data_IF_553796324022
#
_entry.id   IF_553796324022
#
_cell.length_a   1.000
_cell.length_b   1.000
_cell.length_c   1.000
_cell.angle_alpha   90.00
_cell.angle_beta   90.00
_cell.angle_gamma   90.00
#
_symmetry.space_group_name_H-M   'P 1'
#
loop_
_entity.id
_entity.type
_entity.pdbx_description
1 polymer ?
#
# COMPACT_ATOMS: atom_id res chain seq x y z
N UNK A 1 4.06 26.19 -27.96
CA UNK A 1 3.37 24.95 -28.05
C UNK A 1 3.94 23.47 -27.25
N UNK A 2 4.86 23.26 -28.02
CA UNK A 2 6.04 22.25 -27.95
C UNK A 2 7.28 22.23 -26.49
N UNK A 3 7.59 23.15 -26.28
CA UNK A 3 7.98 23.59 -25.25
C UNK A 3 7.65 23.60 -24.12
N UNK A 4 6.21 24.19 -23.99
CA UNK A 4 5.41 24.22 -22.91
C UNK A 4 4.99 23.12 -22.45
N UNK A 5 4.24 21.82 -23.54
CA UNK A 5 4.30 20.54 -23.29
C UNK A 5 5.28 19.86 -22.71
N UNK A 6 6.73 20.16 -22.81
CA UNK A 6 8.02 19.32 -22.60
C UNK A 6 8.33 20.14 -21.35
N UNK A 7 7.77 20.95 -20.57
CA UNK A 7 8.01 21.74 -19.77
C UNK A 7 6.91 21.00 -18.47
N UNK A 8 5.26 20.89 -19.26
CA UNK A 8 4.58 20.33 -18.25
C UNK A 8 4.74 18.83 -17.85
N UNK A 9 5.45 18.44 -18.69
CA UNK A 9 6.17 16.47 -18.75
C UNK A 9 7.08 16.96 -17.56
N UNK A 10 7.65 17.55 -18.10
CA UNK A 10 9.24 17.74 -16.81
C UNK A 10 8.72 18.43 -15.39
N UNK A 11 7.55 18.48 -14.87
CA UNK A 11 7.46 19.33 -13.57
C UNK A 11 5.60 18.82 -13.80
N UNK A 12 5.76 17.44 -14.39
CA UNK A 12 3.91 17.23 -13.60
C UNK A 12 3.49 17.07 -12.85
N UNK A 13 4.62 16.67 -11.57
CA UNK A 13 4.03 16.88 -10.55
C UNK A 13 3.26 17.82 -9.74
N UNK A 14 3.66 19.05 -10.39
CA UNK A 14 2.57 20.23 -9.62
C UNK A 14 1.59 20.89 -9.85
N UNK A 15 1.34 20.75 -11.63
CA UNK A 15 0.05 21.37 -11.83
C UNK A 15 -1.01 20.11 -12.00
N UNK A 16 -0.39 18.46 -11.67
CA UNK A 16 -1.86 17.71 -11.31
C UNK A 16 -2.00 17.54 -10.46
N UNK A 17 -2.01 17.84 -9.26
CA UNK A 17 -2.60 18.28 -7.74
C UNK A 17 -3.69 19.43 -7.73
N UNK A 18 -3.20 20.54 -8.48
CA UNK A 18 -3.99 21.64 -8.55
C UNK A 18 -4.95 21.40 -9.82
N UNK A 19 -5.01 20.51 -10.68
CA UNK A 19 -6.04 20.05 -11.69
C UNK A 19 -6.66 19.24 -10.93
N UNK A 20 -6.36 18.12 -10.20
CA UNK A 20 -7.28 16.93 -9.52
C UNK A 20 -8.25 18.40 -8.72
N UNK A 21 -7.84 19.36 -7.58
CA UNK A 21 -8.75 19.96 -6.98
C UNK A 21 -9.55 21.01 -8.10
N UNK A 22 -8.98 21.11 -9.21
CA UNK A 22 -9.89 22.25 -10.06
C UNK A 22 -10.83 21.51 -10.43
N UNK A 23 -10.80 20.10 -11.05
CA UNK A 23 -11.72 19.17 -11.77
C UNK A 23 -13.12 19.05 -10.10
N UNK A 24 -12.09 18.39 -8.83
CA UNK A 24 -13.07 18.32 -7.64
C UNK A 24 -14.10 19.34 -7.62
N UNK A 25 -13.72 20.79 -7.70
CA UNK A 25 -14.67 21.67 -7.51
C UNK A 25 -15.71 21.47 -8.57
N UNK A 26 -15.17 21.63 -9.88
CA UNK A 26 -15.83 21.64 -11.19
C UNK A 26 -17.10 20.25 -11.21
N UNK A 27 -16.85 19.02 -10.41
CA UNK A 27 -17.07 18.13 -10.75
C UNK A 27 -18.21 18.03 -9.22
N UNK A 28 -18.37 18.40 -8.30
CA UNK A 28 -18.40 18.57 -7.14
C UNK A 28 -20.44 18.44 -7.09
N UNK A 29 -20.74 17.12 -6.45
CA UNK A 29 -21.96 17.33 -6.86
C UNK A 29 -23.02 17.27 -7.60
N UNK A 30 -22.19 16.71 -8.95
CA UNK A 30 -22.41 16.89 -10.44
C UNK A 30 -22.53 15.46 -10.61
N UNK A 31 -23.59 15.34 -11.50
CA UNK A 31 -23.65 14.07 -12.39
C UNK A 31 -22.56 14.44 -13.30
N UNK A 32 -21.25 13.52 -13.83
CA UNK A 32 -20.62 13.38 -14.31
C UNK A 32 -20.50 12.50 -15.58
N UNK A 33 -20.62 12.97 -17.07
CA UNK A 33 -20.71 11.73 -18.12
C UNK A 33 -19.96 11.21 -18.00
N UNK A 34 -20.20 9.89 -18.43
CA UNK A 34 -18.83 9.00 -18.59
C UNK A 34 -17.39 8.97 -19.07
N UNK A 35 -17.26 10.20 -20.00
CA UNK A 35 -16.21 10.83 -20.66
C UNK A 35 -14.97 11.90 -19.47
N UNK A 36 -16.06 12.18 -18.80
CA UNK A 36 -15.86 13.16 -17.76
C UNK A 36 -14.76 12.01 -16.24
N UNK A 37 -15.96 11.11 -16.36
CA UNK A 37 -15.41 10.31 -15.14
C UNK A 37 -14.39 9.11 -15.43
N UNK A 38 -13.52 9.08 -16.84
CA UNK A 38 -12.34 8.36 -17.14
C UNK A 38 -11.72 9.83 -17.10
N UNK A 39 -11.50 10.94 -17.44
CA UNK A 39 -10.86 11.72 -17.01
C UNK A 39 -10.37 12.03 -15.98
N UNK A 40 -11.56 12.14 -14.56
CA UNK A 40 -11.65 12.13 -13.46
C UNK A 40 -10.56 10.79 -12.66
N UNK A 41 -10.52 10.01 -13.21
CA UNK A 41 -10.04 8.39 -12.96
C UNK A 41 -8.38 8.79 -13.11
N UNK A 42 -8.10 9.46 -14.20
CA UNK A 42 -6.57 9.31 -15.12
C UNK A 42 -6.40 10.49 -14.22
N UNK A 43 -6.80 11.43 -13.67
CA UNK A 43 -5.81 12.82 -13.02
C UNK A 43 -6.40 12.22 -11.76
N UNK A 44 -7.35 11.84 -11.00
CA UNK A 44 -6.82 10.89 -9.79
C UNK A 44 -5.61 9.75 -9.64
N UNK A 45 -5.58 9.27 -10.82
CA UNK A 45 -4.28 8.22 -10.91
C UNK A 45 -2.59 8.98 -10.98
N UNK A 46 -2.89 10.02 -11.86
CA UNK A 46 -1.98 11.34 -11.77
C UNK A 46 -1.70 11.95 -10.16
N UNK A 47 -2.51 12.21 -9.68
CA UNK A 47 -2.58 12.98 -8.18
C UNK A 47 -2.10 12.00 -7.45
N UNK A 48 -2.18 10.76 -7.00
CA UNK A 48 -1.87 10.05 -6.21
C UNK A 48 -0.15 9.91 -6.73
N UNK A 49 -0.08 9.47 -7.85
CA UNK A 49 1.34 9.42 -8.13
C UNK A 49 2.83 10.89 -7.66
N UNK A 50 1.77 11.91 -7.97
CA UNK A 50 1.85 13.28 -7.60
C UNK A 50 2.16 13.20 -6.16
N UNK A 51 1.02 13.05 -5.15
CA UNK A 51 1.51 12.63 -3.84
C UNK A 51 2.42 12.25 -3.25
N UNK A 52 2.57 11.19 -3.74
CA UNK A 52 4.16 9.94 -3.50
C UNK A 52 4.94 10.95 -3.86
N UNK A 53 5.67 11.27 -4.86
CA UNK A 53 6.23 11.60 -5.17
C UNK A 53 6.90 13.14 -4.43
N UNK A 54 5.97 13.78 -3.76
CA UNK A 54 5.85 14.67 -3.11
C UNK A 54 6.57 14.77 -1.75
N UNK A 55 6.05 12.89 -1.42
CA UNK A 55 6.13 12.66 0.14
C UNK A 55 7.77 12.33 -0.02
N UNK A 56 7.89 11.51 -1.29
CA UNK A 56 9.46 11.32 -1.98
C UNK A 56 10.84 12.64 -1.59
N UNK A 57 9.68 13.73 -2.05
CA UNK A 57 10.92 15.01 -1.59
C UNK A 57 11.26 15.17 -0.57
N UNK A 58 9.98 15.10 0.46
CA UNK A 58 9.94 15.55 1.95
C UNK A 58 10.72 14.39 2.75
N UNK A 59 10.77 13.33 1.98
CA UNK A 59 11.51 12.28 2.80
C UNK A 59 13.14 12.41 2.62
N UNK A 60 13.26 12.60 1.29
CA UNK A 60 14.70 12.72 1.22
C UNK A 60 15.44 14.06 1.42
N UNK A 61 14.52 15.06 2.08
CA UNK A 61 15.17 16.31 2.42
C UNK A 61 15.18 15.72 3.73
N UNK A 62 14.64 14.98 5.04
CA UNK A 62 14.71 14.70 6.09
C UNK A 62 15.83 13.75 6.10
N UNK A 63 16.45 12.88 5.41
CA UNK A 63 16.98 12.22 5.40
C UNK A 63 16.95 10.51 6.03
N UNK A 64 17.82 9.50 5.71
CA UNK A 64 17.69 8.71 6.71
C UNK A 64 18.24 8.32 8.00
N UNK A 65 17.57 7.60 8.85
CA UNK A 65 16.47 6.81 8.58
C UNK A 65 15.12 7.47 8.50
N UNK A 66 14.76 8.57 8.88
CA UNK A 66 13.48 8.63 9.05
C UNK A 66 12.51 9.36 7.81
N UNK A 67 13.22 10.24 6.94
CA UNK A 67 12.67 10.02 5.04
C UNK A 67 12.09 9.11 5.07
N UNK A 68 12.35 7.15 5.25
CA UNK A 68 11.47 5.82 4.71
C UNK A 68 9.92 6.19 5.67
N UNK A 69 10.20 6.25 6.94
CA UNK A 69 9.14 6.60 7.52
C UNK A 69 8.09 7.96 7.62
N UNK A 70 8.32 8.81 6.86
CA UNK A 70 7.80 10.13 6.44
C UNK A 70 7.43 9.65 5.12
N UNK A 71 7.89 8.70 4.35
CA UNK A 71 7.36 8.04 2.90
C UNK A 71 6.33 7.10 3.71
N UNK A 72 6.73 6.17 4.00
CA UNK A 72 5.54 5.43 4.50
C UNK A 72 3.93 5.44 5.33
N UNK A 73 4.42 6.62 6.10
CA UNK A 73 3.27 7.42 6.25
C UNK A 73 2.01 8.10 5.65
N UNK A 74 3.23 9.15 5.25
CA UNK A 74 2.72 9.41 3.39
C UNK A 74 1.52 8.52 2.95
N UNK A 75 2.05 7.91 2.49
CA UNK A 75 1.39 6.60 1.43
C UNK A 75 0.07 5.98 2.19
N UNK A 76 0.37 5.59 3.73
CA UNK A 76 -0.76 4.87 4.54
C UNK A 76 -1.89 6.29 4.67
N UNK A 77 -1.26 7.21 4.59
CA UNK A 77 -2.38 8.66 5.35
C UNK A 77 -3.22 8.68 3.72
N UNK A 78 -2.98 8.26 2.40
CA UNK A 78 -3.59 8.53 1.20
C UNK A 78 -4.53 6.88 1.56
N UNK A 79 -3.84 6.15 1.82
CA UNK A 79 -4.84 4.70 1.99
C UNK A 79 -6.15 5.14 2.51
N UNK A 80 -6.03 5.83 4.16
CA UNK A 80 -6.61 5.50 5.19
C UNK A 80 -7.69 6.82 4.67
N UNK A 81 -7.12 7.52 4.30
CA UNK A 81 -8.27 8.57 3.97
C UNK A 81 -9.21 8.50 2.67
N UNK A 82 -8.30 7.19 1.57
CA UNK A 82 -9.25 7.06 0.61
C UNK A 82 -10.32 6.36 1.72
N UNK A 83 -10.19 4.99 2.46
CA UNK A 83 -11.20 4.11 2.87
C UNK A 83 -11.50 4.69 3.50
N UNK A 84 -11.59 5.49 5.07
CA UNK A 84 -12.30 6.60 5.67
C UNK A 84 -13.64 7.21 4.86
N UNK A 85 -13.18 7.86 3.57
CA UNK A 85 -13.51 8.89 3.04
C UNK A 85 -15.21 7.42 2.59
N UNK A 86 -15.05 6.45 1.67
CA UNK A 86 -16.01 5.42 1.18
C UNK A 86 -16.60 4.47 1.84
N UNK A 87 -16.09 4.52 3.57
CA UNK A 87 -16.88 3.99 4.48
C UNK A 87 -18.01 5.08 4.56
N UNK A 88 -17.77 6.65 4.82
CA UNK A 88 -18.29 7.31 5.28
C UNK A 88 -19.60 7.65 4.27
N UNK A 89 -19.38 7.20 2.97
CA UNK A 89 -20.71 7.92 1.96
C UNK A 89 -21.07 6.10 1.58
N UNK A 90 -20.59 4.78 1.94
CA UNK A 90 -21.12 3.62 1.71
C UNK A 90 -21.78 3.05 2.02
N UNK A 91 -22.06 3.86 3.41
CA UNK A 91 -23.43 2.81 4.14
C UNK A 91 -22.99 1.32 4.20
N UNK A 92 -23.72 0.68 4.83
CA UNK A 92 -23.38 -0.79 5.36
C UNK A 92 -23.03 -1.48 3.88
N UNK A 93 -22.81 -1.36 2.44
CA UNK A 93 -22.56 -1.69 1.77
C UNK A 93 -20.76 -2.11 1.64
N UNK A 94 -20.14 -0.82 2.53
CA UNK A 94 -19.18 -0.27 2.94
C UNK A 94 -18.63 -1.15 3.98
N UNK A 95 -19.34 -2.00 4.92
CA UNK A 95 -18.69 -2.65 6.14
C UNK A 95 -17.78 -3.38 6.22
N UNK A 96 -16.84 -3.63 4.85
CA UNK A 96 -15.80 -4.73 4.65
C UNK A 96 -15.18 -4.14 3.83
N UNK A 97 -15.31 -2.74 3.22
CA UNK A 97 -14.40 -2.36 2.85
C UNK A 97 -13.26 -1.99 3.65
N UNK A 98 -12.72 -1.46 4.53
CA UNK A 98 -11.66 -1.64 5.47
C UNK A 98 -10.84 -2.77 4.95
N UNK A 99 -11.68 -3.91 5.47
CA UNK A 99 -10.68 -5.20 5.25
C UNK A 99 -10.40 -5.71 3.72
N UNK A 100 -11.32 -5.71 3.19
CA UNK A 100 -11.21 -6.04 1.66
C UNK A 100 -9.54 -5.25 1.17
N UNK A 101 -9.58 -4.13 1.64
CA UNK A 101 -8.75 -3.13 0.86
C UNK A 101 -7.17 -3.37 1.58
N UNK A 102 -7.70 -3.66 2.81
CA UNK A 102 -6.16 -4.09 3.69
C UNK A 102 -5.46 -5.56 3.24
N UNK A 103 -6.65 -6.14 3.31
CA UNK A 103 -6.25 -7.66 2.87
C UNK A 103 -5.95 -7.48 1.34
N UNK A 104 -6.36 -6.94 0.22
CA UNK A 104 -5.46 -6.29 -0.80
C UNK A 104 -4.22 -6.11 -0.96
N UNK A 105 -4.32 -5.14 -0.40
CA UNK A 105 -2.79 -4.68 -0.24
C UNK A 105 -1.42 -5.22 0.58
N UNK A 106 -2.18 -6.20 1.56
CA UNK A 106 -1.44 -7.37 1.54
C UNK A 106 -1.15 -8.57 0.83
N UNK A 107 -1.58 -8.95 -0.26
CA UNK A 107 -1.87 -9.97 -1.19
C UNK A 107 -1.17 -9.26 -1.95
N UNK A 108 -0.94 -8.04 -2.43
CA UNK A 108 -0.73 -7.39 -3.56
C UNK A 108 0.49 -7.05 -3.18
N UNK A 109 1.18 -7.18 -2.20
CA UNK A 109 2.28 -6.72 -1.54
C UNK A 109 3.13 -8.18 -1.11
N UNK A 110 2.70 -9.14 -0.61
CA UNK A 110 3.49 -10.39 -0.38
C UNK A 110 3.92 -11.12 -1.69
N UNK A 111 3.10 -11.35 -2.73
CA UNK A 111 2.82 -12.01 -3.83
C UNK A 111 3.22 -11.08 -5.13
N UNK A 112 2.36 -9.89 -5.66
CA UNK A 112 2.52 -9.32 -6.57
C UNK A 112 3.55 -8.80 -6.57
N UNK A 113 3.88 -7.73 -5.53
CA UNK A 113 5.44 -7.14 -5.65
C UNK A 113 6.52 -7.76 -5.46
N UNK A 114 6.35 -8.92 -4.37
CA UNK A 114 7.20 -9.68 -3.88
C UNK A 114 7.82 -10.82 -5.04
N UNK A 115 6.58 -11.22 -5.83
CA UNK A 115 6.70 -12.38 -6.53
C UNK A 115 7.74 -11.84 -7.87
N UNK A 116 6.94 -10.38 -8.67
CA UNK A 116 7.47 -9.93 -9.75
C UNK A 116 9.27 -8.74 -9.73
N UNK A 117 9.34 -8.47 -8.21
CA UNK A 117 10.39 -8.48 -7.96
C UNK A 117 11.26 -9.80 -8.37
N UNK A 118 11.07 -11.04 -7.46
CA UNK A 118 12.57 -12.12 -6.95
C UNK A 118 12.31 -12.85 -8.81
N UNK A 119 11.26 -12.67 -9.89
CA UNK A 119 11.19 -13.32 -11.07
C UNK A 119 11.86 -12.15 -11.55
N UNK A 120 11.60 -10.92 -11.73
CA UNK A 120 13.00 -10.46 -12.31
C UNK A 120 14.26 -10.31 -11.72
N UNK A 121 14.52 -9.92 -11.10
CA UNK A 121 15.70 -10.10 -10.33
C UNK A 121 16.47 -10.90 -10.96
N UNK A 122 16.01 -12.31 -10.18
CA UNK A 122 16.42 -13.74 -10.77
C UNK A 122 16.68 -14.57 -12.34
N UNK A 123 15.93 -13.82 -12.97
CA UNK A 123 15.77 -13.59 -14.57
C UNK A 123 16.78 -13.07 -15.12
N UNK A 124 17.35 -11.49 -14.16
CA UNK A 124 18.25 -11.00 -15.15
C UNK A 124 19.51 -11.21 -14.42
N UNK A 125 19.56 -11.93 -13.09
CA UNK A 125 20.72 -12.15 -12.49
C UNK A 125 21.11 -13.16 -12.01
N UNK A 126 20.40 -14.40 -11.95
CA UNK A 126 20.71 -16.01 -11.68
C UNK A 126 19.77 -16.25 -10.53
N UNK A 127 20.05 -15.48 -9.28
CA UNK A 127 19.55 -15.61 -8.31
C UNK A 127 19.00 -14.19 -7.54
N UNK A 128 17.82 -13.84 -6.63
CA UNK A 128 18.00 -12.89 -5.95
C UNK A 128 18.42 -12.92 -4.63
N UNK A 129 19.44 -12.09 -4.24
CA UNK A 129 19.48 -12.29 -2.69
C UNK A 129 19.80 -10.66 -2.01
N UNK A 130 19.37 -11.60 -0.96
CA UNK A 130 18.62 -10.85 0.52
C UNK A 130 18.95 -10.97 1.43
N UNK A 131 19.00 -9.95 2.60
CA UNK A 131 19.13 -10.67 4.07
C UNK A 131 17.90 -11.00 4.56
N UNK A 132 18.48 -12.69 5.25
CA UNK A 132 16.79 -13.34 5.71
C UNK A 132 16.62 -12.99 6.83
N UNK A 133 17.34 -12.25 7.67
CA UNK A 133 16.98 -11.81 9.15
C UNK A 133 15.92 -10.42 8.81
N UNK A 134 16.14 -9.74 8.08
CA UNK A 134 15.51 -8.33 8.00
C UNK A 134 14.01 -8.72 7.34
N UNK A 135 14.44 -9.44 6.52
CA UNK A 135 12.98 -10.10 5.34
C UNK A 135 12.12 -10.64 6.26
N UNK A 136 12.55 -11.75 6.91
CA UNK A 136 11.97 -12.68 8.22
C UNK A 136 11.31 -11.91 8.85
N UNK A 137 12.32 -10.93 9.87
CA UNK A 137 11.34 -10.13 10.64
C UNK A 137 10.07 -9.16 10.18
N UNK A 138 10.11 -8.78 9.29
CA UNK A 138 9.10 -8.33 8.90
C UNK A 138 8.10 -8.82 7.67
N UNK A 139 8.79 -10.25 7.13
CA UNK A 139 7.08 -10.87 7.25
C UNK A 139 6.42 -11.54 8.46
N UNK A 140 7.46 -11.65 8.96
CA UNK A 140 6.52 -12.37 10.43
C UNK A 140 5.84 -10.95 11.21
N UNK A 141 5.69 -9.85 10.97
CA UNK A 141 5.25 -9.11 11.27
C UNK A 141 3.99 -8.48 10.68
N UNK A 142 4.06 -8.39 9.34
CA UNK A 142 2.94 -8.74 8.53
C UNK A 142 2.51 -9.74 8.71
N UNK A 143 2.49 -10.88 8.95
CA UNK A 143 1.92 -12.56 9.48
C UNK A 143 1.09 -11.95 10.66
N UNK A 144 1.82 -11.39 11.88
CA UNK A 144 1.49 -11.20 12.85
C UNK A 144 0.37 -10.57 13.20
N UNK A 145 0.24 -9.09 12.32
CA UNK A 145 -0.38 -8.02 12.09
C UNK A 145 -1.87 -8.41 11.47
N UNK A 146 -2.12 -9.19 10.13
CA UNK A 146 -2.91 -9.93 9.40
C UNK A 146 -3.59 -10.29 10.43
N UNK A 147 -3.30 -11.50 10.63
CA UNK A 147 -4.05 -12.51 11.97
C UNK A 147 -4.05 -11.70 12.70
N UNK A 148 -3.42 -11.17 13.81
CA UNK A 148 -4.35 -10.70 14.91
C UNK A 148 -5.71 -9.46 14.56
N UNK A 149 -5.59 -8.91 13.60
CA UNK A 149 -6.56 -7.75 13.30
C UNK A 149 -7.66 -8.32 11.75
N UNK A 150 -7.32 -9.24 11.07
CA UNK A 150 -8.22 -9.49 10.29
C UNK A 150 -8.19 -11.03 10.22
N UNK A 151 -8.10 -12.30 11.12
CA UNK A 151 -8.31 -13.52 10.78
C UNK A 151 -9.28 -13.59 12.12
N UNK A 152 -8.46 -13.10 13.34
CA UNK A 152 -9.26 -13.40 14.84
C UNK A 152 -10.63 -12.94 15.11
N UNK A 153 -11.04 -11.92 13.90
CA UNK A 153 -12.32 -11.32 14.09
C UNK A 153 -13.17 -12.47 14.08
N UNK A 154 -13.17 -13.07 12.94
CA UNK A 154 -14.02 -14.45 12.67
C UNK A 154 -13.74 -15.06 13.43
N UNK A 155 -13.01 -15.62 14.73
CA UNK A 155 -13.35 -16.48 16.04
C UNK A 155 -13.97 -15.72 17.12
N UNK A 156 -13.89 -14.86 17.49
CA UNK A 156 -14.26 -14.14 18.49
C UNK A 156 -15.84 -14.34 18.92
N UNK A 157 -16.10 -14.63 19.56
CA UNK A 157 -17.78 -14.67 20.31
C UNK A 157 -18.40 -13.36 21.11
N UNK A 158 -17.52 -12.35 21.00
CA UNK A 158 -18.57 -11.04 22.08
C UNK A 158 -19.20 -10.05 21.43
N UNK A 159 -19.32 -10.05 19.80
CA UNK A 159 -19.92 -9.61 19.15
C UNK A 159 -20.51 -10.67 17.78
N UNK A 160 -21.69 -10.18 17.51
CA UNK A 160 -22.69 -11.19 16.51
C UNK A 160 -21.66 -10.82 14.99
N UNK A 161 -21.08 -12.09 14.32
CA UNK A 161 -20.69 -11.59 13.06
C UNK A 161 -18.97 -11.45 12.95
N UNK A 162 -18.54 -11.60 12.32
CA UNK A 162 -17.08 -10.99 12.09
C UNK A 162 -16.22 -10.28 12.67
N UNK A 163 -16.84 -9.20 13.73
CA UNK A 163 -16.15 -8.19 14.12
C UNK A 163 -15.44 -7.98 15.74
N UNK A 164 -15.05 -6.74 15.88
CA UNK A 164 -14.30 -6.99 17.26
C UNK A 164 -15.42 -6.37 18.12
N UNK A 165 -15.38 -6.54 19.37
CA UNK A 165 -15.76 -5.81 20.66
C UNK A 165 -15.45 -4.84 20.61
N UNK A 166 -15.54 -3.50 21.05
CA UNK A 166 -14.67 -2.41 21.47
C UNK A 166 -13.20 -2.87 22.03
N UNK A 167 -13.20 -3.52 22.95
CA UNK A 167 -12.37 -4.16 24.09
C UNK A 167 -11.33 -4.42 23.04
N UNK A 168 -11.97 -5.38 22.50
CA UNK A 168 -10.90 -6.32 21.06
C UNK A 168 -10.24 -5.26 20.02
N UNK A 169 -11.26 -4.74 19.23
CA UNK A 169 -10.73 -3.56 18.33
C UNK A 169 -10.00 -2.50 19.45
N UNK A 170 -9.70 -2.20 20.37
CA UNK A 170 -8.60 -1.42 21.22
C UNK A 170 -7.56 -1.67 21.41
N UNK A 171 -7.34 -3.26 21.53
CA UNK A 171 -6.11 -4.17 21.71
C UNK A 171 -5.87 -4.10 20.28
N UNK A 172 -6.77 -4.81 19.23
CA UNK A 172 -6.14 -4.94 17.98
C UNK A 172 -5.32 -3.44 17.34
N UNK A 173 -5.82 -2.59 17.49
CA UNK A 173 -5.47 -0.92 17.09
C UNK A 173 -3.54 -0.96 17.92
N UNK A 174 -3.96 -1.09 19.12
CA UNK A 174 -2.44 -0.76 19.91
C UNK A 174 -1.60 -1.81 19.66
N UNK A 175 -2.30 -3.05 19.65
CA UNK A 175 -1.08 -3.73 19.40
C UNK A 175 -0.41 -3.94 17.51
N UNK A 176 -1.60 -3.31 16.99
CA UNK A 176 -0.72 -2.89 15.53
C UNK A 176 0.12 -1.49 15.65
N UNK A 177 0.06 -0.79 16.08
CA UNK A 177 0.73 0.11 16.15
C UNK A 177 2.23 -0.20 16.87
N UNK A 178 2.06 -0.83 17.98
CA UNK A 178 3.10 -1.17 19.05
C UNK A 178 3.74 -1.90 18.08
N UNK A 179 3.35 -2.62 17.35
CA UNK A 179 4.58 -4.14 16.51
C UNK A 179 4.76 -3.18 15.23
N UNK A 180 4.38 -2.32 14.82
CA UNK A 180 4.54 -1.17 13.45
C UNK A 180 5.97 -0.22 14.22
N UNK A 181 5.73 0.19 15.15
CA UNK A 181 6.52 0.93 15.77
C UNK A 181 7.78 0.14 16.40
N UNK A 182 7.89 -1.24 17.20
CA UNK A 182 9.00 -1.54 17.05
C UNK A 182 9.68 -2.26 15.77
N UNK A 183 9.26 -2.42 14.43
CA UNK A 183 10.02 -2.80 13.54
C UNK A 183 10.23 -1.96 12.80
N UNK A 184 9.89 -0.96 12.40
CA UNK A 184 10.32 0.89 12.40
C UNK A 184 11.42 1.36 12.91
N UNK A 185 11.56 1.10 14.65
CA UNK A 185 12.59 1.19 15.64
C UNK A 185 13.47 0.22 14.95
N UNK A 186 13.68 -0.72 14.86
CA UNK A 186 14.35 -2.49 14.81
C UNK A 186 14.56 -1.36 13.32
N UNK A 187 14.32 -1.51 12.27
CA UNK A 187 14.62 -1.35 10.99
C UNK A 187 15.52 0.30 10.73
N UNK A 188 15.23 1.43 11.43
CA UNK A 188 16.18 2.61 11.93
C UNK A 188 16.85 2.29 12.49
N UNK A 189 16.97 2.20 13.84
CA UNK A 189 18.07 2.55 14.55
C UNK A 189 18.71 0.98 15.05
N UNK A 190 18.04 0.22 15.26
CA UNK A 190 18.83 -0.99 16.28
C UNK A 190 19.43 -2.06 15.23
N UNK A 191 18.79 -2.43 14.22
CA UNK A 191 19.08 -3.44 13.46
C UNK A 191 19.24 -3.23 11.82
N UNK A 192 19.76 -1.94 11.65
CA UNK A 192 19.56 -1.47 10.20
C UNK A 192 20.35 -2.12 9.24
N UNK A 193 21.50 -2.94 9.95
CA UNK A 193 22.61 -3.31 8.51
C UNK A 193 21.39 -4.43 8.16
N UNK A 194 20.21 -5.41 8.83
CA UNK A 194 19.74 -6.08 8.10
C UNK A 194 18.37 -5.32 7.19
N UNK A 195 18.63 -4.60 7.16
CA UNK A 195 17.65 -3.74 5.85
C UNK A 195 17.98 -3.41 4.83
N UNK A 196 19.19 -3.48 5.22
CA UNK A 196 20.46 -2.32 3.89
C UNK A 196 20.73 -3.46 2.71
N UNK A 197 20.89 -3.05 1.60
CA UNK A 197 21.42 -3.69 0.45
C UNK A 197 22.40 -4.46 0.38
N UNK A 198 22.44 -5.87 0.25
CA UNK A 198 23.57 -6.42 0.43
C UNK A 198 23.83 -6.99 -1.31
N UNK A 199 25.54 -7.59 -0.96
CA UNK A 199 26.05 -8.07 -2.62
C UNK A 199 25.55 -8.92 -2.42
N UNK A 200 26.37 -9.83 -3.73
CA UNK A 200 26.22 -11.45 -3.82
C UNK A 200 26.61 -12.18 -2.71
N UNK A 201 27.75 -11.65 -2.27
CA UNK A 201 28.86 -11.98 -1.38
C UNK A 201 28.48 -11.96 -0.01
N UNK A 202 27.54 -11.26 0.62
CA UNK A 202 26.68 -11.17 1.75
C UNK A 202 27.19 -9.59 2.67
N UNK A 203 28.20 -8.72 1.98
CA UNK A 203 28.70 -7.68 2.41
C UNK A 203 27.42 -6.05 2.03
N UNK A 204 27.19 -5.72 3.05
CA UNK A 204 26.70 -4.42 2.90
C UNK A 204 26.90 -4.03 2.11
N UNK A 205 26.16 -3.29 0.72
CA UNK A 205 26.32 -1.84 0.12
C UNK A 205 26.67 -0.53 0.87
N UNK A 206 27.45 0.12 1.10
CA UNK A 206 27.31 1.45 2.53
C UNK A 206 27.28 2.60 1.15
N UNK A 207 27.83 2.02 -0.15
CA UNK A 207 27.35 3.28 -1.11
C UNK A 207 26.08 4.12 -1.29
N UNK A 208 25.81 4.66 -0.86
CA UNK A 208 25.09 5.63 -1.17
C UNK A 208 25.10 6.93 -1.86
N UNK A 209 25.58 7.00 -3.66
CA UNK A 209 25.47 8.57 -3.74
C UNK A 209 24.38 8.94 -3.70
N UNK A 210 24.13 9.52 -2.37
CA UNK A 210 22.93 10.75 -2.33
C UNK A 210 22.71 11.71 -3.06
N UNK A 211 22.36 12.04 -3.87
CA UNK A 211 21.76 13.41 -4.78
C UNK A 211 21.52 14.30 -3.42
N UNK A 212 22.43 15.61 -3.24
CA UNK A 212 22.50 16.34 -2.71
C UNK A 212 20.68 16.81 -2.11
N UNK A 213 20.49 16.97 -0.75
CA UNK A 213 19.32 16.61 -0.25
C UNK A 213 18.65 18.51 -0.69
N UNK A 214 17.18 17.82 -1.52
CA UNK A 214 16.47 19.21 -1.61
C UNK A 214 16.55 20.39 -1.11
N UNK A 215 16.17 21.70 -1.38
CA UNK A 215 15.97 23.16 -0.74
C UNK A 215 15.16 23.10 0.23
N UNK A 216 15.23 23.44 1.62
CA UNK A 216 14.13 23.88 2.25
C UNK A 216 12.64 24.53 2.00
N UNK A 217 12.99 25.26 0.62
CA UNK A 217 12.10 25.89 0.03
C UNK A 217 11.60 24.47 -0.84
N UNK A 218 11.98 23.80 -1.70
CA UNK A 218 11.78 23.03 -2.34
C UNK A 218 10.96 21.74 -1.42
N UNK A 219 11.10 21.38 -0.27
CA UNK A 219 10.21 20.74 0.74
C UNK A 219 9.50 20.83 1.03
N UNK A 220 9.53 22.58 1.71
CA UNK A 220 7.97 23.44 1.82
C UNK A 220 7.10 23.09 0.66
N UNK A 221 7.68 23.71 -0.90
CA UNK A 221 6.80 23.51 -2.00
C UNK A 221 5.99 22.09 -1.41
N UNK A 222 6.74 21.19 -1.62
CA UNK A 222 6.35 19.68 -1.77
C UNK A 222 5.55 19.40 -0.48
N UNK A 223 5.64 19.76 0.79
CA UNK A 223 4.48 20.16 1.51
C UNK A 223 3.38 20.36 0.89
N UNK A 224 3.01 21.49 0.85
CA UNK A 224 1.95 21.98 0.41
C UNK A 224 1.00 21.31 -0.86
N UNK A 225 2.17 20.73 -1.80
CA UNK A 225 1.44 20.09 -3.35
C UNK A 225 0.84 18.77 -2.55
N UNK A 226 1.46 18.21 -1.40
CA UNK A 226 1.10 17.00 -1.00
C UNK A 226 -0.48 16.92 -0.35
N UNK A 227 -0.43 18.57 0.52
CA UNK A 227 -2.05 18.73 0.98
C UNK A 227 -2.92 18.61 -0.31
N UNK A 228 -2.05 19.47 -1.13
CA UNK A 228 -3.52 20.05 -2.07
C UNK A 228 -3.50 18.37 -3.17
N UNK A 229 -2.49 17.36 -3.01
CA UNK A 229 -2.84 16.28 -3.93
C UNK A 229 -4.08 15.39 -3.07
N UNK A 230 -3.32 15.38 -1.91
CA UNK A 230 -4.28 14.92 -0.42
C UNK A 230 -6.33 14.93 -1.01
N UNK A 231 -6.08 16.15 -0.55
CA UNK A 231 -7.56 16.98 -1.37
C UNK A 231 -8.20 16.73 -2.19
N UNK A 232 -7.35 16.56 -3.53
CA UNK A 232 -7.47 16.10 -4.95
C UNK A 232 -7.86 14.45 -4.91
N UNK A 233 -7.03 13.74 -4.55
CA UNK A 233 -7.27 12.42 -4.43
C UNK A 233 -8.36 11.69 -3.30
N UNK A 234 -8.68 12.07 -2.28
CA UNK A 234 -9.79 11.59 -1.49
C UNK A 234 -11.13 12.33 -2.04
N UNK A 235 -11.27 13.36 -2.36
CA UNK A 235 -12.55 14.53 -3.07
C UNK A 235 -12.48 13.29 -4.43
N UNK A 236 -11.86 13.44 -5.34
CA UNK A 236 -12.05 12.24 -6.97
C UNK A 236 -12.40 11.46 -6.50
N UNK A 237 -11.76 10.72 -5.90
CA UNK A 237 -12.17 9.11 -5.55
C UNK A 237 -13.38 9.06 -5.11
N UNK A 238 -14.06 9.47 -4.05
CA UNK A 238 -15.20 9.87 -3.84
C UNK A 238 -16.35 9.87 -5.17
N UNK A 239 -15.86 10.54 -6.36
CA UNK A 239 -16.70 11.13 -7.09
C UNK A 239 -16.54 10.03 -7.78
N UNK A 240 -15.22 9.72 -8.08
CA UNK A 240 -15.16 7.96 -8.99
C UNK A 240 -15.82 6.76 -8.30
N UNK A 241 -15.89 6.51 -6.85
CA UNK A 241 -16.52 5.80 -6.32
C UNK A 241 -17.41 5.06 -7.41
N UNK A 242 -18.77 5.52 -7.27
CA UNK A 242 -20.51 5.14 -8.06
C UNK A 242 -19.84 4.46 -9.26
N UNK A 243 -18.91 5.03 -10.02
CA UNK A 243 -18.44 4.60 -11.37
C UNK A 243 -17.62 3.11 -11.36
N UNK A 244 -16.61 3.12 -10.31
CA UNK A 244 -16.43 1.99 -9.74
C UNK A 244 -16.64 0.95 -9.50
N UNK A 245 -18.33 1.05 -8.51
CA UNK A 245 -19.30 -0.04 -8.30
C UNK A 245 -20.06 -0.49 -9.22
N UNK A 246 -20.75 0.48 -10.07
CA UNK A 246 -21.17 0.34 -10.93
C UNK A 246 -20.97 -0.39 -12.15
N UNK A 247 -19.20 -0.55 -12.71
CA UNK A 247 -18.33 -0.56 -13.68
C UNK A 247 -18.34 -2.45 -13.28
N UNK A 248 -18.14 -2.49 -11.26
CA UNK A 248 -18.01 -3.80 -11.06
C UNK A 248 -19.18 -4.88 -11.20
N UNK A 249 -20.51 -4.16 -10.69
CA UNK A 249 -21.98 -4.89 -11.03
C UNK A 249 -21.95 -5.15 -12.32
N UNK A 250 -21.74 -4.12 -12.88
CA UNK A 250 -22.24 -4.11 -14.81
C UNK A 250 -21.61 -5.80 -15.22
N UNK A 251 -20.06 -5.95 -14.96
CA UNK A 251 -18.96 -7.30 -14.77
C UNK A 251 -19.98 -8.19 -14.02
N UNK A 252 -20.83 -7.93 -13.66
CA UNK A 252 -21.05 -9.06 -12.30
C UNK A 252 -20.09 -9.61 -11.28
N UNK A 253 -19.02 -8.66 -11.06
CA UNK A 253 -18.16 -8.59 -9.79
C UNK A 253 -18.90 -8.25 -8.03
N UNK A 254 -18.13 -8.81 -7.33
CA UNK A 254 -18.19 -8.75 -6.01
C UNK A 254 -17.74 -7.70 -5.77
N UNK A 255 -17.99 -6.71 -4.63
CA UNK A 255 -18.03 -4.95 -4.16
C UNK A 255 -16.51 -5.49 -3.59
N UNK A 256 -16.11 -6.33 -3.20
CA UNK A 256 -14.61 -7.12 -2.46
C UNK A 256 -13.54 -6.55 -3.95
N UNK A 257 -13.87 -6.62 -5.47
CA UNK A 257 -13.38 -5.98 -6.16
C UNK A 257 -12.43 -4.43 -6.30
N UNK A 258 -13.66 -3.94 -5.44
CA UNK A 258 -13.94 -1.78 -5.10
C UNK A 258 -12.26 -1.89 -4.26
N UNK A 259 -11.98 -2.67 -3.14
CA UNK A 259 -11.03 -2.61 -2.36
C UNK A 259 -9.57 -2.62 -3.43
N UNK A 260 -9.88 -4.25 -4.20
CA UNK A 260 -8.31 -4.53 -4.99
C UNK A 260 -8.03 -3.40 -5.79
N UNK A 261 -8.93 -2.52 -6.83
CA UNK A 261 -8.53 -1.23 -7.05
C UNK A 261 -8.12 -0.36 -6.53
N UNK A 262 -8.41 -0.26 -5.46
CA UNK A 262 -8.06 1.01 -4.66
C UNK A 262 -6.96 0.48 -3.96
N UNK A 263 -6.70 -0.40 -3.56
CA UNK A 263 -5.19 -1.09 -2.85
C UNK A 263 -4.24 -0.64 -4.22
N UNK A 264 -4.86 -1.41 -5.23
CA UNK A 264 -3.88 -1.48 -6.51
C UNK A 264 -3.45 0.16 -6.92
N UNK A 265 -4.18 0.89 -6.93
CA UNK A 265 -4.25 2.44 -7.08
C UNK A 265 -2.81 3.08 -6.25
N UNK A 266 -3.69 2.81 -4.59
CA UNK A 266 -2.28 3.41 -3.69
C UNK A 266 -0.94 2.81 -3.71
N UNK A 267 -1.22 1.57 -4.53
CA UNK A 267 0.27 0.89 -4.42
C UNK A 267 0.97 0.95 -5.36
N UNK A 268 0.53 1.37 -6.19
CA UNK A 268 0.99 1.26 -7.97
C UNK A 268 2.93 1.89 -7.86
N UNK A 269 3.10 3.11 -7.23
CA UNK A 269 4.13 3.87 -7.01
C UNK A 269 4.84 2.84 -6.35
N UNK A 270 4.62 2.50 -5.43
CA UNK A 270 5.43 1.49 -4.54
C UNK A 270 6.04 0.58 -5.44
N UNK A 271 4.87 -0.05 -5.92
CA UNK A 271 5.68 -1.36 -7.35
C UNK A 271 6.49 -0.97 -8.53
N UNK A 272 6.40 0.65 -8.51
CA UNK A 272 7.27 0.60 -9.55
C UNK A 272 8.54 0.87 -9.11
N UNK A 273 8.73 1.64 -7.73
CA UNK A 273 10.05 1.97 -7.09
C UNK A 273 10.68 -0.01 -6.67
N UNK A 274 10.11 -0.76 -5.67
CA UNK A 274 10.39 -2.14 -5.62
C UNK A 274 10.54 -2.55 -6.90
N UNK A 275 10.06 -2.35 -8.26
CA UNK A 275 10.68 -3.18 -9.51
C UNK A 275 11.52 -2.57 -9.92
N UNK A 276 11.96 -1.36 -10.25
CA UNK A 276 12.99 -0.25 -10.11
C UNK A 276 14.20 -0.91 -9.90
N UNK A 277 13.90 -1.18 -8.51
CA UNK A 277 14.94 -1.52 -7.32
C UNK A 277 15.57 -2.86 -7.41
N UNK A 278 14.61 -4.19 -7.35
CA UNK A 278 14.83 -4.95 -7.96
C UNK A 278 15.33 -5.39 -9.34
N UNK A 279 15.58 -4.87 -10.78
CA UNK A 279 16.14 -4.50 -11.66
C UNK A 279 17.50 -4.33 -11.58
N UNK A 280 17.77 -3.01 -10.70
CA UNK A 280 18.93 -3.25 -10.36
C UNK A 280 20.04 -3.91 -9.31
N UNK A 281 19.64 -5.15 -9.23
CA UNK A 281 19.95 -6.04 -8.16
C UNK A 281 19.86 -5.53 -6.81
N UNK A 282 18.83 -4.53 -6.33
CA UNK A 282 18.72 -4.33 -4.89
C UNK A 282 17.71 -4.88 -4.44
N UNK A 283 17.89 -6.17 -4.45
CA UNK A 283 16.84 -6.78 -3.78
C UNK A 283 16.03 -6.82 -2.51
N UNK A 284 17.36 -6.55 -1.77
CA UNK A 284 16.41 -5.98 -0.27
C UNK A 284 15.17 -4.86 -0.06
N UNK A 285 16.03 -3.96 -0.99
CA UNK A 285 15.59 -2.71 -1.12
C UNK A 285 13.99 -3.06 -1.26
N UNK A 286 14.07 -3.38 -2.80
CA UNK A 286 12.82 -4.08 -2.99
C UNK A 286 11.88 -4.79 -2.18
N UNK A 287 12.43 -5.84 -1.26
CA UNK A 287 11.56 -6.51 -0.15
C UNK A 287 11.13 -5.21 0.82
N UNK A 288 12.27 -4.77 1.64
CA UNK A 288 11.81 -3.46 2.27
C UNK A 288 10.26 -2.63 1.81
N UNK A 289 10.86 -2.45 0.55
CA UNK A 289 9.07 -1.61 -0.14
C UNK A 289 8.34 -2.34 0.27
N UNK A 290 8.09 -3.57 -0.43
CA UNK A 290 6.98 -4.50 -0.01
C UNK A 290 6.33 -4.45 1.01
N UNK A 291 7.33 -5.49 2.06
CA UNK A 291 6.56 -6.08 3.11
C UNK A 291 6.21 -4.51 4.06
N UNK A 292 7.57 -3.85 4.16
CA UNK A 292 7.26 -2.46 4.84
C UNK A 292 6.00 -1.59 4.62
N UNK A 293 5.30 -1.85 3.11
CA UNK A 293 4.29 -1.22 2.61
C UNK A 293 3.10 -1.61 3.44
N UNK A 294 3.35 -3.15 3.16
CA UNK A 294 2.08 -4.55 4.29
C UNK A 294 1.67 -4.17 5.54
N UNK A 295 3.36 -3.95 6.31
CA UNK A 295 3.13 -3.45 7.19
C UNK A 295 2.56 -2.72 8.09
N UNK A 296 2.47 -0.95 6.82
CA UNK A 296 2.14 0.30 7.39
C UNK A 296 0.36 0.21 7.36
N UNK A 297 0.28 -0.83 6.01
CA UNK A 297 -1.04 -0.77 5.65
C UNK A 297 -1.77 -1.07 7.07
N UNK A 298 -1.47 -2.41 7.22
CA UNK A 298 -2.25 -3.22 8.50
C UNK A 298 -2.20 -2.25 9.69
N UNK A 299 -0.66 -1.72 10.07
CA UNK A 299 -0.23 -1.30 11.28
C UNK A 299 -0.64 -0.15 11.43
N UNK A 300 -1.13 0.88 10.39
CA UNK A 300 -1.87 2.05 10.85
C UNK A 300 -3.11 2.18 10.25
N UNK A 301 -3.52 1.37 9.43
CA UNK A 301 -5.18 1.45 9.01
C UNK A 301 -5.89 0.93 9.75
N UNK A 302 -5.70 -0.02 10.69
CA UNK A 302 -6.28 -0.64 11.51
C UNK A 302 -6.80 0.20 12.56
N UNK A 303 -5.98 1.26 13.41
CA UNK A 303 -5.95 1.86 14.30
C UNK A 303 -6.63 3.05 13.87
N UNK A 304 -6.74 3.39 12.37
CA UNK A 304 -7.25 4.15 11.72
C UNK A 304 -8.67 4.46 11.62
N UNK A 305 -8.84 3.32 11.32
CA UNK A 305 -10.37 2.75 11.10
C UNK A 305 -11.16 2.67 12.37
N UNK A 306 -10.15 2.02 13.48
CA UNK A 306 -10.82 2.11 14.73
C UNK A 306 -11.03 3.16 15.55
N UNK A 307 -9.98 4.36 15.38
CA UNK A 307 -10.76 6.03 15.30
C UNK A 307 -11.67 6.54 14.90
N UNK A 308 -11.89 5.95 13.28
CA UNK A 308 -13.41 6.34 12.66
C UNK A 308 -14.06 5.80 13.36
N UNK A 309 -14.21 4.76 13.64
CA UNK A 309 -15.44 3.84 14.03
C UNK A 309 -16.21 4.57 15.27
N UNK A 310 -15.44 5.50 15.60
CA UNK A 310 -16.23 6.72 16.78
C UNK A 310 -17.19 7.40 16.50
N UNK A 311 -17.32 7.66 15.03
CA UNK A 311 -18.10 8.60 14.52
C UNK A 311 -18.74 8.14 13.35
N UNK A 312 -17.86 7.02 12.82
CA UNK A 312 -18.91 6.53 11.70
C UNK A 312 -19.63 5.31 12.20
N UNK A 313 -21.26 5.81 11.62
CA UNK A 313 -22.66 4.75 11.77
C UNK A 313 -22.02 3.63 11.03
N UNK A 314 -22.58 1.99 11.26
CA UNK A 314 -22.33 1.01 10.65
C UNK A 314 -21.40 -0.23 11.50
N UNK A 315 -21.52 -1.04 10.81
CA UNK A 315 -20.77 -2.28 11.31
C UNK A 315 -19.09 -1.88 10.87
N UNK A 316 -18.37 -2.54 11.46
CA UNK A 316 -16.61 -2.39 10.74
C UNK A 316 -16.74 -4.13 10.87
N UNK A 317 -16.96 -4.62 9.66
CA UNK A 317 -16.21 -5.61 9.25
C UNK A 317 -14.79 -6.15 9.19
N UNK A 318 -14.08 -6.63 10.31
CA UNK A 318 -12.86 -6.83 10.08
C UNK A 318 -12.39 -8.13 9.39
N UNK A 319 -13.11 -9.60 9.98
CA UNK A 319 -12.68 -11.14 9.85
C UNK A 319 -12.69 -11.31 8.69
N UNK A 320 -11.90 -11.98 8.00
CA UNK A 320 -11.71 -12.05 6.40
C UNK A 320 -12.67 -13.75 6.24
N UNK A 321 -13.19 -13.86 5.26
CA UNK A 321 -13.92 -14.92 4.83
C UNK A 321 -12.78 -16.23 4.60
N UNK A 322 -13.20 -17.17 4.77
CA UNK A 322 -12.32 -19.03 4.82
C UNK A 322 -11.54 -18.79 4.16
N UNK A 323 -11.60 -18.31 2.51
CA UNK A 323 -10.87 -18.27 1.21
C UNK A 323 -9.49 -17.50 1.28
N UNK A 324 -9.81 -16.11 1.90
CA UNK A 324 -9.09 -15.42 2.50
C UNK A 324 -8.34 -15.93 3.52
N UNK A 325 -8.66 -16.51 4.07
CA UNK A 325 -7.42 -16.93 5.66
C UNK A 325 -7.05 -18.22 4.89
N UNK A 326 -7.39 -18.50 3.99
CA UNK A 326 -6.55 -20.00 3.04
C UNK A 326 -5.73 -19.62 2.44
N UNK A 327 -5.89 -18.13 1.60
CA UNK A 327 -4.63 -17.29 1.08
C UNK A 327 -4.15 -16.73 1.12
N UNK A 328 -3.97 -16.54 2.89
CA UNK A 328 -3.38 -15.48 3.36
C UNK A 328 -2.09 -16.84 4.47
N UNK A 329 -2.65 -17.69 4.65
CA UNK A 329 -2.30 -19.02 5.47
C UNK A 329 -1.16 -19.77 4.58
N UNK A 330 -1.38 -19.96 2.97
CA UNK A 330 -0.49 -20.39 2.24
C UNK A 330 0.30 -19.34 1.77
N UNK A 331 0.47 -18.11 1.71
CA UNK A 331 1.18 -16.65 1.66
C UNK A 331 2.14 -16.82 2.27
N UNK A 332 1.81 -16.66 3.75
CA UNK A 332 2.68 -16.59 4.87
C UNK A 332 3.88 -18.16 4.87
N UNK A 333 3.11 -19.34 4.71
CA UNK A 333 4.04 -20.56 4.49
C UNK A 333 4.87 -20.30 3.50
N UNK A 334 4.61 -20.32 1.89
CA UNK A 334 5.18 -20.07 0.68
C UNK A 334 6.08 -18.68 1.02
N UNK A 335 5.47 -17.57 1.73
CA UNK A 335 7.08 -16.19 1.78
C UNK A 335 8.23 -16.89 3.23
N UNK A 336 7.65 -17.21 3.90
CA UNK A 336 8.76 -17.76 4.87
C UNK A 336 9.89 -19.21 4.20
N UNK A 337 9.38 -19.69 3.24
CA UNK A 337 10.37 -20.88 2.91
C UNK A 337 11.16 -20.26 1.81
N UNK A 338 10.42 -18.67 1.08
CA UNK A 338 10.94 -18.47 0.32
C UNK A 338 12.36 -17.33 1.00
N UNK A 339 12.11 -16.70 1.58
CA UNK A 339 12.53 -15.63 2.79
C UNK A 339 13.91 -16.53 3.75
N UNK A 340 13.99 -17.60 4.33
CA UNK A 340 14.60 -18.45 4.90
C UNK A 340 15.99 -18.86 4.58
N UNK A 341 15.49 -18.58 3.17
CA UNK A 341 17.10 -19.16 2.46
C UNK A 341 18.44 -18.06 2.15
N UNK A 342 17.11 -16.81 2.46
CA UNK A 342 18.26 -15.60 1.72
C UNK A 342 18.31 -15.16 0.76
N UNK A 343 17.88 -16.07 -0.57
CA UNK A 343 17.90 -15.76 -1.33
C UNK A 343 16.84 -16.63 -2.44
N UNK A 344 16.20 -16.34 -3.72
CA UNK A 344 15.31 -16.73 -4.40
C UNK A 344 15.65 -17.46 -5.70
N UNK A 345 15.22 -18.03 -6.66
CA UNK A 345 15.21 -18.34 -7.96
C UNK A 345 13.62 -18.12 -8.72
N UNK A 346 13.74 -18.18 -10.43
CA UNK A 346 12.67 -17.74 -10.97
C UNK A 346 11.41 -18.68 -10.42
N UNK A 347 11.61 -19.47 -9.29
CA UNK A 347 10.09 -20.45 -9.46
C UNK A 347 9.64 -19.85 -7.85
N UNK A 348 10.46 -19.48 -7.13
CA UNK A 348 9.75 -18.64 -6.00
C UNK A 348 8.72 -17.63 -6.23
N UNK A 349 9.29 -16.41 -7.07
CA UNK A 349 9.06 -15.37 -8.12
C UNK A 349 7.71 -15.82 -8.66
N UNK A 350 7.78 -16.92 -9.04
CA UNK A 350 6.27 -17.33 -9.73
C UNK A 350 5.80 -18.11 -8.71
N UNK A 351 5.90 -18.85 -7.78
CA UNK A 351 4.58 -19.34 -6.73
C UNK A 351 4.08 -17.98 -6.38
N UNK A 352 4.66 -16.74 -6.37
CA UNK A 352 4.03 -15.84 -5.51
C UNK A 352 3.06 -15.28 -6.23
N UNK A 353 3.87 -15.20 -7.62
CA UNK A 353 2.80 -14.62 -9.19
C UNK A 353 1.34 -15.34 -9.24
N UNK A 354 2.11 -16.88 -9.04
CA UNK A 354 0.48 -17.78 -8.83
C UNK A 354 -0.58 -17.49 -7.69
N UNK A 355 -0.43 -17.12 -6.50
CA UNK A 355 -0.79 -16.94 -5.30
C UNK A 355 -1.50 -15.77 -5.47
N UNK A 356 -0.82 -14.35 -6.16
CA UNK A 356 -1.63 -13.63 -6.38
C UNK A 356 -2.46 -13.37 -7.32
N UNK A 357 -2.42 -14.15 -8.52
CA UNK A 357 -3.12 -14.42 -10.02
C UNK A 357 -4.49 -15.65 -9.14
N UNK A 358 -3.74 -16.30 -7.91
CA UNK A 358 -5.28 -17.44 -7.79
C UNK A 358 -6.03 -16.10 -6.45
N UNK A 359 -5.88 -15.16 -5.62
CA UNK A 359 -6.20 -14.66 -5.13
C UNK A 359 -7.22 -13.00 -6.00
N UNK A 360 -6.45 -12.77 -7.04
CA UNK A 360 -7.20 -12.32 -8.17
C UNK A 360 -8.24 -12.61 -8.59
N UNK A 361 -8.41 -13.92 -9.09
CA UNK A 361 -9.31 -15.06 -9.82
C UNK A 361 -10.14 -15.22 -8.60
N UNK A 362 -9.97 -15.50 -7.50
CA UNK A 362 -11.00 -15.80 -6.43
C UNK A 362 -11.74 -14.64 -5.73
N UNK A 363 -10.80 -13.14 -6.19
CA UNK A 363 -11.54 -12.12 -5.80
C UNK A 363 -13.13 -11.75 -7.14
N UNK A 364 -12.44 -11.78 -7.79
CA UNK A 364 -13.46 -11.98 -8.76
C UNK A 364 -14.60 -12.76 -8.88
N UNK A 365 -14.07 -13.87 -8.76
CA UNK A 365 -15.07 -15.30 -9.24
C UNK A 365 -14.55 -16.58 -7.87
N UNK A 366 -15.30 -16.45 -6.76
CA UNK A 366 -15.16 -17.03 -5.88
C UNK A 366 -15.31 -18.45 -5.32
#
# INVERSE_FOLDING_TARGET
MITWLRWLARRWTIPVPVLAVVLLILTWHRAVPGPVIALVTVVLAGAVLAAVHHAEVIAHRIGEPFGSLVLAVAVTVIEVALIVTLMADGGDKSSTLARDTVFAAVMITCNGIVGICLLVASLRHGTAVFNPEGSGAALATVATLATLSLVLPTFTTSKPGPQFSSLQLTFAALSSLILYGLFVTTQTVRHRDYFLPITRQGQVISSEDHASPPSRRTALISLGMLGLALIGVVGLAKGVSPAIEAGVTAAGLRQAVVGVIIALLVLLPETIAALRAARRDRVQTSLNLALGSAMASIGLTVPAVALASLWLSGPLVLGLDPVHMLLLALTVVVASLTVVPGRATPLQGGVHLVLFAAYLELAVNP
#
